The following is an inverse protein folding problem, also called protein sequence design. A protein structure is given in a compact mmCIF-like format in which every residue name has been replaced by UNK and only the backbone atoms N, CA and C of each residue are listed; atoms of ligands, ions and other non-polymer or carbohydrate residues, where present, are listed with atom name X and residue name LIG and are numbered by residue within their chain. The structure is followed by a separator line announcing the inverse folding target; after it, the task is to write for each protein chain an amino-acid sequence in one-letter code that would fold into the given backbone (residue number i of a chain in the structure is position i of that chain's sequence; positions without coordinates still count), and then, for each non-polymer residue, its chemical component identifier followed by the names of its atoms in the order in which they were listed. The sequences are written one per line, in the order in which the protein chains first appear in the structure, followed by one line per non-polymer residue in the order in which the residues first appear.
data_IF_168212844411
#
_entry.id   IF_168212844411
#
_cell.length_a   1.000
_cell.length_b   1.000
_cell.length_c   1.000
_cell.angle_alpha   90.00
_cell.angle_beta   90.00
_cell.angle_gamma   90.00
#
_symmetry.space_group_name_H-M   'P 1'
#
loop_
_entity.id
_entity.type
_entity.pdbx_description
1 polymer ?
#
# COMPACT_ATOMS: atom_id res chain seq x y z
N UNK A 1 9.92 6.92 -5.35
CA UNK A 1 9.26 7.15 -6.14
C UNK A 1 8.77 8.78 -6.58
N UNK A 2 9.56 9.77 -7.23
CA UNK A 2 8.78 11.06 -7.22
C UNK A 2 8.19 11.40 -8.72
N UNK A 3 6.94 10.87 -9.02
CA UNK A 3 6.08 10.87 -10.41
C UNK A 3 5.41 12.70 -10.18
N UNK A 4 4.97 13.53 -11.23
CA UNK A 4 4.66 13.77 -11.11
C UNK A 4 3.17 13.96 -11.77
N UNK A 5 1.91 15.19 -11.67
CA UNK A 5 0.53 14.69 -11.67
C UNK A 5 0.65 14.27 -13.13
N UNK A 6 0.93 15.10 -13.96
CA UNK A 6 1.15 14.61 -15.44
C UNK A 6 1.53 13.13 -15.71
N UNK A 7 2.44 12.92 -15.35
CA UNK A 7 2.94 12.02 -16.20
C UNK A 7 2.13 10.82 -14.93
N UNK A 8 1.37 10.78 -14.08
CA UNK A 8 0.13 10.06 -13.00
C UNK A 8 -0.24 10.06 -14.59
N UNK A 9 -1.19 11.10 -15.07
CA UNK A 9 -2.40 11.04 -15.76
C UNK A 9 -2.19 10.39 -17.42
N UNK A 10 -0.70 10.68 -17.43
CA UNK A 10 -0.34 9.73 -19.12
C UNK A 10 -0.32 7.86 -18.60
N UNK A 11 0.33 7.98 -17.79
CA UNK A 11 0.07 6.65 -16.94
C UNK A 11 -1.55 5.78 -17.04
N UNK A 12 -2.65 6.64 -16.42
CA UNK A 12 -4.13 6.83 -16.39
C UNK A 12 -4.55 6.32 -17.57
N UNK A 13 -4.04 6.47 -19.08
CA UNK A 13 -4.84 6.35 -19.80
C UNK A 13 -4.08 4.77 -20.34
N UNK A 14 -3.46 4.25 -19.64
CA UNK A 14 -2.56 3.01 -20.18
C UNK A 14 -3.46 1.75 -19.36
N UNK A 15 -5.44 1.63 -19.75
CA UNK A 15 -6.18 1.03 -18.66
C UNK A 15 -5.99 -0.71 -18.96
N UNK A 16 -5.26 -1.00 -19.97
CA UNK A 16 -4.61 -2.14 -19.73
C UNK A 16 -4.10 -2.93 -19.20
N UNK A 17 -2.94 -1.74 -18.33
CA UNK A 17 -1.99 -2.10 -17.59
C UNK A 17 -2.23 -2.20 -16.32
N UNK A 18 -3.59 -1.34 -15.93
CA UNK A 18 -4.43 -0.89 -14.73
C UNK A 18 -4.77 -2.42 -13.84
N UNK A 19 -3.81 -2.92 -12.60
CA UNK A 19 -4.51 -3.94 -12.04
C UNK A 19 -5.42 -3.49 -10.23
N UNK A 20 -6.34 -3.21 -10.26
CA UNK A 20 -7.05 -2.70 -8.87
C UNK A 20 -6.87 -4.08 -8.54
N UNK A 21 -6.74 -4.16 -6.87
CA UNK A 21 -6.45 -5.54 -6.26
C UNK A 21 -7.40 -4.63 -4.78
N UNK A 22 -7.66 -5.65 -4.19
CA UNK A 22 -7.84 -5.59 -2.67
C UNK A 22 -7.29 -7.25 -2.18
N UNK A 23 -6.64 -6.49 -0.71
CA UNK A 23 -6.25 -7.99 -0.05
C UNK A 23 -7.27 -8.27 1.05
N UNK A 24 -7.49 -8.98 1.10
CA UNK A 24 -8.73 -9.73 1.97
C UNK A 24 -7.86 -10.73 2.95
N UNK A 25 -7.84 -10.79 4.56
CA UNK A 25 -7.09 -11.67 5.22
C UNK A 25 -8.31 -11.23 6.69
N UNK A 26 -8.24 -12.42 7.48
CA UNK A 26 -8.38 -12.66 8.84
C UNK A 26 -7.24 -11.60 9.53
N UNK A 27 -7.69 -11.09 10.62
CA UNK A 27 -7.17 -10.45 11.69
C UNK A 27 -5.64 -11.53 12.04
N UNK A 28 -4.78 -10.40 12.15
CA UNK A 28 -3.06 -11.14 12.41
C UNK A 28 -2.38 -12.26 11.58
N UNK A 29 -3.39 -12.23 10.60
CA UNK A 29 -2.82 -13.25 9.05
C UNK A 29 -1.78 -12.04 8.21
N UNK A 30 -1.06 -11.05 8.69
CA UNK A 30 -0.16 -10.61 8.23
C UNK A 30 -0.11 -9.83 6.94
N UNK A 31 -1.91 -9.37 7.11
CA UNK A 31 -2.44 -8.51 5.68
C UNK A 31 -1.29 -7.33 5.86
N UNK A 32 -0.90 -6.45 6.70
CA UNK A 32 -0.12 -5.27 6.54
C UNK A 32 0.77 -5.41 6.47
N UNK A 33 1.77 -6.62 7.07
CA UNK A 33 3.24 -6.90 6.48
C UNK A 33 3.15 -7.30 5.26
N UNK A 34 1.91 -7.71 4.69
CA UNK A 34 2.61 -7.91 2.68
C UNK A 34 2.18 -6.97 2.25
N UNK A 35 1.02 -6.24 2.70
CA UNK A 35 1.21 -4.30 2.11
C UNK A 35 1.93 -3.57 1.95
N UNK A 36 2.76 -3.62 3.34
CA UNK A 36 4.33 -3.12 3.51
C UNK A 36 5.16 -3.43 2.54
N UNK A 37 5.22 -4.73 2.46
CA UNK A 37 6.52 -5.31 1.55
C UNK A 37 6.33 -4.96 0.46
N UNK A 38 4.85 -4.90 -0.26
CA UNK A 38 4.68 -4.32 -1.46
C UNK A 38 4.80 -3.01 -1.59
N UNK A 39 4.64 -2.46 -1.02
CA UNK A 39 4.97 -0.18 -0.59
C UNK A 39 6.31 -0.24 -0.69
N UNK A 40 7.10 -1.26 0.20
CA UNK A 40 8.95 -1.26 0.05
C UNK A 40 9.38 -1.60 -1.67
N UNK A 41 8.68 -2.65 -1.79
CA UNK A 41 9.03 -2.88 -3.23
C UNK A 41 8.81 -1.83 -4.45
N UNK A 42 7.72 -1.67 -4.03
CA UNK A 42 7.51 -0.41 -5.08
C UNK A 42 7.65 1.52 -5.06
N UNK A 43 9.30 1.35 -3.64
CA UNK A 43 9.95 2.31 -3.51
C UNK A 43 9.30 3.95 -2.73
N UNK A 44 8.01 3.14 -2.01
CA UNK A 44 6.75 4.40 -1.34
C UNK A 44 7.99 4.09 0.03
N UNK A 45 7.95 3.30 0.63
CA UNK A 45 8.53 2.57 2.14
C UNK A 45 10.18 3.15 2.25
N UNK A 46 10.80 2.65 3.23
CA UNK A 46 12.30 2.19 3.08
C UNK A 46 12.04 0.46 3.50
N UNK A 47 12.79 -0.29 2.70
CA UNK A 47 12.45 -1.89 3.26
C UNK A 47 12.71 -1.77 4.46
N UNK A 48 13.52 -1.45 5.23
CA UNK A 48 14.36 -1.61 6.50
C UNK A 48 12.80 -1.24 7.74
N UNK A 49 11.25 -0.87 7.22
CA UNK A 49 10.65 -0.04 7.74
C UNK A 49 9.23 -0.67 7.17
N UNK A 50 9.65 -1.97 6.42
CA UNK A 50 8.21 -2.69 6.10
C UNK A 50 7.88 -3.93 6.84
N UNK A 51 6.88 -3.97 7.63
CA UNK A 51 6.28 -4.58 8.84
C UNK A 51 6.02 -3.93 9.60
N UNK A 52 6.57 -2.74 10.13
CA UNK A 52 6.80 -1.63 11.09
C UNK A 52 5.76 -0.33 11.16
N UNK A 53 5.52 -0.17 9.77
CA UNK A 53 4.96 1.25 9.40
C UNK A 53 3.79 1.15 9.16
N UNK A 54 3.20 -0.04 8.67
CA UNK A 54 1.54 -0.78 8.74
C UNK A 54 1.04 0.80 7.74
N UNK A 55 1.63 0.86 6.66
CA UNK A 55 1.22 2.55 6.02
C UNK A 55 -0.25 2.55 5.91
N UNK A 56 -1.04 0.88 5.72
CA UNK A 56 -2.42 0.90 5.28
C UNK A 56 -3.70 1.20 6.56
N UNK A 57 -2.68 0.82 7.78
CA UNK A 57 -3.43 1.27 9.28
C UNK A 57 -3.27 2.76 9.56
N UNK A 58 -4.47 3.43 9.21
CA UNK A 58 -3.84 5.23 8.95
C UNK A 58 -4.53 5.76 10.20
N UNK A 59 -5.20 5.00 11.30
CA UNK A 59 -5.87 5.25 12.39
C UNK A 59 -4.62 4.76 13.55
N UNK A 60 -4.57 5.17 14.75
CA UNK A 60 -3.50 5.00 15.61
C UNK A 60 -3.93 4.19 16.73
N UNK A 61 -5.55 3.97 16.97
CA UNK A 61 -6.13 2.77 17.11
C UNK A 61 -5.94 1.46 16.82
N UNK A 62 -5.88 1.30 15.24
CA UNK A 62 -5.37 0.54 14.23
C UNK A 62 -3.98 0.35 14.27
N UNK A 63 -2.94 1.20 14.56
CA UNK A 63 -1.43 1.17 14.48
C UNK A 63 -1.13 0.48 16.27
N UNK A 64 -1.87 1.08 16.96
CA UNK A 64 -1.32 0.15 18.26
C UNK A 64 -2.08 -1.33 18.62
N UNK A 65 -3.20 -1.33 17.78
CA UNK A 65 -3.71 -2.91 18.31
C UNK A 65 -3.47 -3.83 16.89
N UNK A 66 -2.55 -3.55 16.22
CA UNK A 66 -2.11 -4.16 15.12
C UNK A 66 -3.15 -4.49 14.34
N UNK A 67 -4.11 -4.32 13.47
CA UNK A 67 -5.55 -4.55 13.16
C UNK A 67 -5.89 -2.98 11.94
N UNK A 68 -6.69 -3.84 11.11
CA UNK A 68 -6.88 -2.69 9.78
C UNK A 68 -8.80 -3.04 9.74
N UNK A 69 -9.24 -1.88 10.26
CA UNK A 69 -10.66 -1.52 10.35
C UNK A 69 -11.22 -0.61 9.22
N UNK A 70 -10.18 0.32 8.37
CA UNK A 70 -10.61 0.96 7.37
C UNK A 70 -10.00 0.72 5.84
N UNK A 71 -10.35 0.60 4.94
CA UNK A 71 -9.86 0.26 3.98
C UNK A 71 -8.85 1.94 3.27
N UNK A 72 -7.59 1.62 3.50
CA UNK A 72 -6.89 2.48 2.33
C UNK A 72 -6.22 2.12 1.09
N UNK A 73 -5.97 2.90 -0.23
CA UNK A 73 -5.77 2.44 -1.29
C UNK A 73 -4.33 2.77 -1.16
N UNK A 74 -3.31 2.31 -2.17
CA UNK A 74 -2.22 2.72 -2.37
C UNK A 74 -2.16 2.35 -3.66
N UNK A 75 -1.03 3.41 -4.64
CA UNK A 75 -1.06 3.02 -5.97
C UNK A 75 0.47 2.42 -6.13
N UNK A 76 0.67 1.53 -6.57
CA UNK A 76 1.93 0.67 -7.38
C UNK A 76 2.24 0.71 -8.70
N UNK A 77 3.72 0.99 -8.40
CA UNK A 77 4.50 1.31 -9.65
C UNK A 77 5.41 0.61 -10.11
N UNK A 78 5.80 -0.19 -10.98
CA UNK A 78 6.73 -1.29 -11.60
C UNK A 78 7.47 -1.02 -12.65
#
# INVERSE_FOLDING_TARGET
VNFTVDEIRVLMYRKKNIRNLSVIARVDHGKSTLTDSLAAKAGIIAGAKAGETRITDTRKDEQERCITFKSTGISLYF
#
